data_IF_525847732579
#
_entry.id   IF_525847732579
#
_cell.length_a   1.000
_cell.length_b   1.000
_cell.length_c   1.000
_cell.angle_alpha   90.00
_cell.angle_beta   90.00
_cell.angle_gamma   90.00
#
_symmetry.space_group_name_H-M   'P 1'
#
loop_
_entity.id
_entity.type
_entity.pdbx_description
1 polymer ?
#
# COMPACT_ATOMS: atom_id res chain seq x y z
N UNK A 1 -3.38 14.43 8.80
CA UNK A 1 -5.05 14.32 8.83
C UNK A 1 -6.51 14.53 8.44
N UNK A 2 -6.35 15.17 7.83
CA UNK A 2 -7.27 15.94 6.92
C UNK A 2 -8.15 14.80 5.62
N UNK A 3 -7.37 14.06 5.42
CA UNK A 3 -7.15 13.21 4.27
C UNK A 3 -7.84 11.80 4.59
N UNK A 4 -7.38 11.50 5.65
CA UNK A 4 -7.98 10.06 6.20
C UNK A 4 -9.70 9.65 6.11
N UNK A 5 -10.36 10.63 6.74
CA UNK A 5 -11.60 10.20 6.98
C UNK A 5 -12.21 10.74 5.10
N UNK A 6 -12.04 11.27 4.18
CA UNK A 6 -12.02 11.03 2.70
C UNK A 6 -11.97 9.79 2.09
N UNK A 7 -10.70 9.03 2.42
CA UNK A 7 -9.78 7.86 2.19
C UNK A 7 -10.73 7.16 2.49
N UNK A 8 -11.17 6.78 3.42
CA UNK A 8 -11.90 5.90 4.19
C UNK A 8 -13.13 5.95 3.71
N UNK A 9 -13.62 6.95 3.58
CA UNK A 9 -15.40 6.84 3.15
C UNK A 9 -15.49 6.66 2.05
N UNK A 10 -13.98 6.85 0.77
CA UNK A 10 -14.34 6.71 -0.86
C UNK A 10 -13.71 4.77 -0.52
N UNK A 11 -13.12 4.09 0.55
CA UNK A 11 -12.96 2.97 0.74
C UNK A 11 -14.22 2.27 1.00
N UNK A 12 -15.06 2.96 1.65
CA UNK A 12 -16.58 2.33 1.93
C UNK A 12 -17.53 2.38 0.79
N UNK A 13 -17.43 3.35 0.37
CA UNK A 13 -18.27 3.80 -1.01
C UNK A 13 -18.01 2.69 -2.21
N UNK A 14 -17.04 2.55 -2.24
CA UNK A 14 -16.25 1.31 -3.04
C UNK A 14 -16.70 -0.32 -2.66
N UNK A 15 -16.61 -0.53 -1.44
CA UNK A 15 -16.75 -1.99 -0.74
C UNK A 15 -18.51 -2.13 -1.35
N UNK A 16 -18.84 -0.87 -0.83
CA UNK A 16 -20.52 -1.45 -0.74
C UNK A 16 -21.20 -1.47 -2.08
N UNK A 17 -20.56 -0.32 -3.24
CA UNK A 17 -20.80 -0.76 -4.74
C UNK A 17 -20.26 -1.49 -5.30
N UNK A 18 -19.30 -1.93 -4.66
CA UNK A 18 -18.87 -3.46 -5.79
C UNK A 18 -19.70 -4.65 -6.08
N UNK A 19 -19.44 -4.76 -7.50
CA UNK A 19 -20.64 -6.27 -7.94
C UNK A 19 -19.55 -7.37 -7.50
N UNK A 20 -20.72 -8.13 -7.04
CA UNK A 20 -20.28 -9.45 -6.67
C UNK A 20 -19.53 -9.71 -5.24
N UNK A 21 -19.76 -11.11 -4.91
CA UNK A 21 -19.12 -10.97 -3.29
C UNK A 21 -17.60 -11.06 -3.29
N UNK A 22 -16.75 -11.45 -4.68
CA UNK A 22 -15.59 -11.57 -4.88
C UNK A 22 -15.04 -10.24 -5.15
N UNK A 23 -15.31 -9.17 -5.40
CA UNK A 23 -14.94 -7.57 -5.95
C UNK A 23 -15.01 -6.86 -4.48
N UNK A 24 -16.66 -7.90 -3.87
CA UNK A 24 -16.80 -6.78 -2.39
C UNK A 24 -15.61 -7.06 -1.41
N UNK A 25 -15.20 -8.43 -1.35
CA UNK A 25 -13.68 -9.09 -0.47
C UNK A 25 -12.52 -8.40 -1.01
N UNK A 26 -12.33 -8.49 -2.21
CA UNK A 26 -11.33 -7.61 -2.64
C UNK A 26 -11.26 -5.78 -1.94
N UNK A 27 -12.29 -4.99 -2.02
CA UNK A 27 -12.54 -4.06 -1.67
C UNK A 27 -12.54 -3.49 -0.27
N UNK A 28 -12.85 -4.99 0.87
CA UNK A 28 -13.34 -4.93 2.11
C UNK A 28 -11.23 -5.26 2.69
N UNK A 29 -10.50 -6.12 2.03
CA UNK A 29 -9.27 -6.07 2.08
C UNK A 29 -8.28 -4.75 1.89
N UNK A 30 -8.61 -4.14 1.21
CA UNK A 30 -8.10 -2.58 0.96
C UNK A 30 -8.64 -1.65 1.73
N UNK A 31 -9.78 -1.74 2.28
CA UNK A 31 -10.01 -1.20 3.29
C UNK A 31 -9.71 -1.23 4.63
N UNK A 32 -9.24 -2.42 5.26
CA UNK A 32 -8.88 -3.08 6.37
C UNK A 32 -7.51 -2.60 6.11
N UNK A 33 -6.30 -2.81 5.03
CA UNK A 33 -5.53 -2.13 5.03
C UNK A 33 -5.10 -0.55 4.90
N UNK A 34 -5.97 0.27 4.73
CA UNK A 34 -5.84 1.66 4.91
C UNK A 34 -6.05 1.68 5.94
N UNK A 35 -7.38 1.41 6.78
CA UNK A 35 -7.64 1.28 8.11
C UNK A 35 -6.31 0.81 9.13
N UNK A 36 -6.05 0.18 8.87
CA UNK A 36 -4.66 0.02 9.38
C UNK A 36 -3.54 1.11 9.54
N UNK A 37 -3.47 1.14 8.22
CA UNK A 37 -2.08 2.59 8.04
C UNK A 37 -2.58 3.71 8.60
N UNK A 38 -4.03 4.76 8.68
CA UNK A 38 -4.33 5.65 8.90
C UNK A 38 -4.55 5.55 10.29
N UNK A 39 -5.16 4.75 10.82
CA UNK A 39 -5.47 4.43 12.65
C UNK A 39 -4.35 4.60 13.14
N UNK A 40 -3.23 3.51 12.48
CA UNK A 40 -1.83 3.65 13.11
C UNK A 40 -0.70 5.09 13.07
N UNK A 41 -0.76 5.44 11.61
CA UNK A 41 -0.52 6.55 11.45
C UNK A 41 -0.90 7.88 12.40
N UNK A 42 -2.22 8.01 12.68
CA UNK A 42 -2.88 8.92 13.30
C UNK A 42 -2.19 9.06 15.08
N UNK A 43 -2.53 7.73 15.37
CA UNK A 43 -2.23 7.57 16.77
C UNK A 43 -0.40 7.90 16.78
N UNK A 44 -0.03 7.46 16.33
CA UNK A 44 1.60 7.66 15.91
C UNK A 44 1.99 9.33 15.92
N UNK A 45 1.54 9.52 15.30
CA UNK A 45 1.52 11.14 14.77
C UNK A 45 1.19 12.58 15.90
N UNK A 46 0.03 11.59 16.38
CA UNK A 46 -0.98 12.37 17.36
C UNK A 46 -0.15 12.77 18.81
N UNK A 47 0.17 11.66 19.00
CA UNK A 47 1.14 11.32 20.15
C UNK A 47 2.64 11.43 20.08
N UNK A 48 3.44 12.10 19.21
CA UNK A 48 4.71 12.44 18.78
C UNK A 48 4.53 13.66 20.36
N UNK A 49 5.80 13.07 20.54
CA UNK A 49 6.81 14.22 21.92
C UNK A 49 5.84 13.61 23.31
N UNK A 50 4.54 12.83 23.39
CA UNK A 50 3.87 12.03 24.29
C UNK A 50 4.78 10.45 24.79
N UNK A 51 4.37 10.11 23.67
CA UNK A 51 5.13 8.58 23.62
C UNK A 51 6.19 8.13 24.56
N UNK A 52 6.33 7.05 25.85
CA UNK A 52 7.84 6.63 25.88
C UNK A 52 8.42 6.27 24.76
N UNK A 53 9.97 6.48 24.58
CA UNK A 53 10.62 6.02 23.49
C UNK A 53 10.83 4.37 22.92
N UNK A 54 10.39 3.82 23.61
CA UNK A 54 10.05 2.26 23.06
C UNK A 54 8.66 1.85 22.29
N UNK A 55 7.59 2.88 23.21
CA UNK A 55 6.15 2.83 22.30
C UNK A 55 6.21 3.58 21.03
N UNK A 56 6.92 5.00 21.03
CA UNK A 56 7.09 5.49 19.75
C UNK A 56 7.95 4.96 18.73
N UNK A 57 9.46 4.04 18.88
CA UNK A 57 9.65 3.37 18.06
C UNK A 57 8.74 2.13 17.39
N UNK A 58 8.14 1.62 18.64
CA UNK A 58 7.07 0.48 17.62
C UNK A 58 6.10 0.86 16.89
N UNK A 59 5.67 1.93 17.51
CA UNK A 59 4.19 2.69 16.39
C UNK A 59 5.37 3.46 15.22
N UNK A 60 5.94 3.28 15.32
CA UNK A 60 6.92 3.89 14.05
C UNK A 60 7.39 2.75 13.07
N UNK A 61 7.44 1.86 13.32
CA UNK A 61 7.84 0.58 12.91
C UNK A 61 6.81 -0.29 12.26
N UNK A 62 5.35 0.04 12.86
CA UNK A 62 4.53 -0.82 12.69
C UNK A 62 3.41 0.04 11.13
N UNK A 63 4.05 1.69 11.47
CA UNK A 63 3.66 2.73 10.68
C UNK A 63 4.23 2.31 9.35
N UNK A 64 5.17 2.30 9.17
CA UNK A 64 5.77 2.12 7.78
C UNK A 64 5.79 0.43 7.76
N UNK A 65 5.70 -0.51 8.28
CA UNK A 65 5.32 -1.50 7.98
C UNK A 65 3.57 -1.81 7.01
N UNK A 66 3.12 -1.34 7.66
CA UNK A 66 1.38 -0.87 7.31
C UNK A 66 1.49 -0.54 5.94
N UNK A 67 2.54 -0.10 5.42
CA UNK A 67 2.61 0.79 3.97
C UNK A 67 3.13 -0.71 3.06
N UNK A 68 3.52 -1.58 3.25
CA UNK A 68 3.96 -2.31 2.40
C UNK A 68 2.05 -3.10 2.26
N UNK A 69 1.64 -3.55 3.35
CA UNK A 69 0.12 -3.61 3.45
C UNK A 69 -0.60 -2.98 2.58
N UNK A 70 -0.58 -1.82 3.02
CA UNK A 70 -1.65 -0.69 1.47
C UNK A 70 -0.88 -1.10 0.35
N UNK A 71 0.04 -1.13 0.00
CA UNK A 71 0.32 -1.56 -1.57
C UNK A 71 -0.58 -2.53 -1.69
N UNK A 72 -0.43 -3.80 -0.71
CA UNK A 72 -0.81 -5.46 -1.72
C UNK A 72 -2.59 -5.57 -1.48
N UNK A 73 -3.04 -4.35 -0.34
CA UNK A 73 -4.20 -4.02 -0.49
C UNK A 73 -4.93 -3.72 -1.70
N UNK A 74 -4.28 -2.68 -2.38
CA UNK A 74 -4.69 -1.95 -3.36
C UNK A 74 -4.23 -2.42 -4.82
N UNK A 75 -3.34 -3.41 -4.76
CA UNK A 75 -3.37 -4.57 -6.14
C UNK A 75 -4.89 -5.44 -5.77
N UNK A 76 -5.43 -5.80 -4.30
CA UNK A 76 -6.01 -6.95 -4.26
C UNK A 76 -7.49 -6.01 -5.30
N UNK A 77 -8.18 -5.41 -5.38
CA UNK A 77 -9.32 -5.19 -5.85
C UNK A 77 -9.05 -4.41 -7.57
N UNK A 78 -8.11 -4.34 -7.47
CA UNK A 78 -7.62 -3.84 -8.99
C UNK A 78 -7.17 -5.08 -9.76
N UNK A 79 -6.62 -6.01 -9.39
CA UNK A 79 -5.85 -7.36 -10.39
C UNK A 79 -7.53 -8.21 -10.33
N UNK A 80 -8.58 -7.85 -9.03
CA UNK A 80 -9.92 -8.92 -9.29
C UNK A 80 -10.65 -7.89 -10.01
N UNK A 81 -10.73 -6.71 -10.07
CA UNK A 81 -11.57 -6.53 -11.32
C UNK A 81 -10.93 -6.44 -12.88
N UNK A 82 -9.89 -6.27 -12.93
CA UNK A 82 -9.20 -5.81 -14.08
C UNK A 82 -8.15 -7.19 -15.05
N UNK A 83 -8.26 -7.64 -14.16
CA UNK A 83 -6.72 -9.20 -14.54
C UNK A 83 -7.79 -10.32 -14.63
N UNK A 84 -7.24 -11.34 -15.80
CA UNK A 84 -7.95 -12.51 -15.81
C UNK A 84 -7.38 -13.42 -14.37
N UNK A 85 -8.62 -14.44 -13.83
CA UNK A 85 -8.02 -14.85 -12.88
C UNK A 85 -6.31 -15.66 -12.45
N UNK A 86 -6.06 -16.11 -13.84
CA UNK A 86 -4.55 -16.75 -13.18
C UNK A 86 -3.45 -15.68 -13.27
N UNK A 87 -3.83 -14.49 -13.94
CA UNK A 87 -3.33 -13.01 -13.85
C UNK A 87 -3.30 -12.58 -12.51
N UNK A 88 -4.18 -12.15 -12.23
CA UNK A 88 -4.57 -12.11 -10.84
C UNK A 88 -4.05 -12.35 -9.52
N UNK A 89 -3.81 -13.56 -9.66
CA UNK A 89 -3.39 -14.96 -8.48
C UNK A 89 -2.39 -14.95 -8.53
N UNK A 90 -1.55 -14.72 -9.78
CA UNK A 90 -0.17 -14.24 -10.03
C UNK A 90 0.50 -13.46 -9.26
N UNK A 91 0.16 -11.63 -9.92
CA UNK A 91 -0.05 -10.67 -9.63
C UNK A 91 -0.21 -10.50 -8.47
N UNK A 92 -0.97 -11.27 -7.11
CA UNK A 92 -1.49 -11.26 -5.51
C UNK A 92 -0.42 -11.70 -5.30
N UNK A 93 -0.46 -13.16 -5.86
CA UNK A 93 0.84 -13.67 -4.90
C UNK A 93 2.12 -13.46 -4.98
N UNK A 94 2.74 -12.79 -6.12
CA UNK A 94 3.84 -11.75 -5.81
C UNK A 94 3.87 -10.34 -4.59
N UNK A 95 2.81 -9.92 -4.76
CA UNK A 95 2.87 -8.50 -4.30
C UNK A 95 2.41 -8.80 -2.29
N UNK A 96 1.43 -9.57 -2.28
CA UNK A 96 1.40 -9.94 -1.29
C UNK A 96 2.14 -10.89 -0.04
N UNK A 97 3.26 -11.50 -1.19
CA UNK A 97 4.49 -11.89 -0.80
C UNK A 97 5.88 -11.02 -0.55
N UNK A 98 5.98 -10.13 -1.47
CA UNK A 98 6.44 -8.82 -1.16
C UNK A 98 6.44 -8.36 -0.13
N UNK A 99 5.08 -8.02 0.41
CA UNK A 99 4.48 -6.80 1.26
C UNK A 99 5.10 -8.11 2.97
N UNK A 100 4.61 -9.41 3.15
CA UNK A 100 4.78 -10.38 4.06
C UNK A 100 5.80 -9.90 4.01
N UNK A 101 7.22 -10.11 3.43
CA UNK A 101 8.69 -9.98 3.60
C UNK A 101 9.03 -8.57 3.70
N UNK A 102 8.41 -7.99 3.34
CA UNK A 102 8.90 -6.24 3.35
C UNK A 102 8.59 -5.93 5.31
N UNK A 103 7.16 -6.59 5.20
CA UNK A 103 6.81 -6.24 6.76
C UNK A 103 7.45 -6.72 7.80
N UNK A 104 7.93 -8.17 7.98
CA UNK A 104 8.55 -8.70 8.59
C UNK A 104 10.26 -8.11 8.74
N UNK A 105 10.77 -7.99 7.43
CA UNK A 105 11.90 -6.92 7.58
C UNK A 105 11.86 -5.90 7.95
N UNK A 106 10.88 -4.96 8.39
CA UNK A 106 10.62 -3.60 8.75
C UNK A 106 10.28 -3.68 10.40
N UNK A 107 9.53 -5.20 10.69
CA UNK A 107 9.16 -5.14 12.28
C UNK A 107 10.80 -6.02 12.87
N UNK A 108 11.15 -6.92 12.07
CA UNK A 108 12.44 -7.77 12.76
C UNK A 108 13.61 -7.31 12.36
N UNK A 109 13.71 -6.97 11.29
CA UNK A 109 15.40 -6.16 11.26
C UNK A 109 15.35 -4.49 11.75
N UNK A 110 16.02 -4.44 13.28
CA UNK A 110 15.70 -3.27 13.76
C UNK A 110 16.79 -2.12 12.71
N UNK A 111 18.06 -2.80 12.70
CA UNK A 111 18.80 -2.22 11.86
C UNK A 111 18.88 -1.94 10.15
N UNK A 112 17.73 -2.09 9.67
CA UNK A 112 17.74 -1.96 8.38
C UNK A 112 17.79 -1.12 7.30
N UNK A 113 18.68 -1.01 6.70
CA UNK A 113 19.01 0.49 5.88
C UNK A 113 17.56 1.30 5.10
N UNK A 114 18.00 2.33 5.44
CA UNK A 114 16.41 3.31 4.56
C UNK A 114 16.26 3.09 3.49
N UNK A 115 17.66 3.02 2.66
CA UNK A 115 17.78 2.55 1.11
C UNK A 115 16.84 1.52 0.56
N UNK A 116 17.41 0.43 1.52
CA UNK A 116 17.06 -1.11 1.64
C UNK A 116 15.45 -1.17 1.61
N UNK A 117 15.05 -0.40 2.51
CA UNK A 117 13.49 -0.73 3.32
C UNK A 117 13.03 0.35 1.87
N UNK A 118 13.38 1.45 1.36
CA UNK A 118 13.01 2.34 0.58
C UNK A 118 12.80 1.49 -1.32
N UNK A 119 13.59 0.69 -1.26
CA UNK A 119 14.06 0.31 -2.58
C UNK A 119 12.71 -1.33 -2.47
N UNK A 120 12.61 -1.99 -1.48
CA UNK A 120 11.68 -2.69 -1.49
C UNK A 120 10.54 -1.97 -1.58
N UNK A 121 9.84 -0.91 -1.14
CA UNK A 121 8.83 -0.40 -1.30
C UNK A 121 8.65 0.29 -2.97
N UNK A 122 9.19 0.65 -3.51
CA UNK A 122 9.59 1.19 -5.39
C UNK A 122 9.49 -0.67 -5.71
N UNK A 123 10.08 -1.52 -5.60
CA UNK A 123 9.99 -2.70 -6.72
C UNK A 123 8.28 -2.89 -6.18
N UNK A 124 8.14 -3.29 -5.17
CA UNK A 124 6.74 -3.25 -4.76
C UNK A 124 5.69 -3.30 -5.20
N UNK A 125 6.04 -1.56 -5.38
CA UNK A 125 4.83 -0.56 -6.15
C UNK A 125 5.18 -0.31 -8.09
N UNK A 126 6.01 -0.97 -8.12
CA UNK A 126 6.43 -0.62 -9.71
C UNK A 126 5.97 -2.51 -10.16
N UNK A 127 5.35 -3.42 -9.72
CA UNK A 127 4.90 -4.36 -10.32
C UNK A 127 3.66 -4.32 -11.11
N UNK A 128 2.90 -3.30 -10.86
CA UNK A 128 2.08 -2.89 -11.87
C UNK A 128 2.61 -2.58 -13.83
N UNK A 129 4.22 -2.29 -13.35
CA UNK A 129 4.23 -1.99 -14.49
C UNK A 129 4.20 -3.01 -15.70
N UNK A 130 4.81 -4.57 -15.38
CA UNK A 130 4.86 -5.34 -15.83
C UNK A 130 3.62 -6.10 -16.94
N UNK A 131 2.67 -5.19 -15.63
CA UNK A 131 1.19 -5.92 -16.07
C UNK A 131 0.17 -4.48 -16.91
N UNK A 132 0.87 -3.63 -17.07
CA UNK A 132 0.62 -2.56 -18.14
C UNK A 132 -0.53 -3.08 -19.32
N UNK A 133 -0.34 -4.13 -19.75
CA UNK A 133 -0.68 -3.82 -21.35
C UNK A 133 -1.88 -4.65 -21.04
N UNK A 134 -2.34 -5.30 -19.90
CA UNK A 134 -3.38 -5.84 -19.41
C UNK A 134 -4.41 -4.82 -18.92
N UNK A 135 -3.79 -4.06 -17.74
CA UNK A 135 -4.44 -3.40 -17.46
C UNK A 135 -4.72 -2.05 -18.17
N UNK A 136 -4.21 -1.92 -19.83
CA UNK A 136 -5.14 -1.08 -20.53
C UNK A 136 -5.74 -1.67 -21.09
N UNK A 137 -5.91 -3.06 -21.58
CA UNK A 137 -6.62 -3.65 -22.42
C UNK A 137 -8.31 -3.84 -21.45
N UNK A 138 -7.97 -3.92 -20.36
CA UNK A 138 -9.28 -4.57 -19.32
C UNK A 138 -9.93 -3.29 -19.03
N UNK A 139 -8.88 -1.77 -18.67
CA UNK A 139 -9.94 -0.56 -18.25
C UNK A 139 -9.46 0.46 -18.92
N UNK A 140 -8.77 0.50 -20.15
CA UNK A 140 -8.21 1.78 -20.90
C UNK A 140 -6.92 2.81 -20.78
N UNK A 141 -7.02 3.91 -21.33
CA UNK A 141 -5.76 4.66 -20.86
C UNK A 141 -5.81 5.22 -19.85
N UNK A 142 -7.16 5.51 -18.95
CA UNK A 142 -7.31 6.52 -17.96
C UNK A 142 -6.83 5.52 -16.96
N UNK A 143 -7.16 4.47 -16.94
CA UNK A 143 -6.50 3.54 -14.93
C UNK A 143 -4.83 3.44 -15.30
N UNK A 144 -4.20 3.26 -16.71
CA UNK A 144 -2.91 3.13 -16.88
C UNK A 144 -2.33 4.69 -16.01
N UNK A 145 -2.77 5.62 -16.89
CA UNK A 145 -2.46 6.86 -16.58
C UNK A 145 -2.70 7.21 -15.39
N UNK A 146 -3.40 6.75 -14.35
CA UNK A 146 -3.85 7.09 -12.83
C UNK A 146 -2.71 6.00 -12.06
N UNK A 147 -2.55 4.70 -12.61
CA UNK A 147 -1.42 3.79 -12.07
C UNK A 147 -0.02 4.47 -12.22
N UNK A 148 0.31 5.38 -13.68
CA UNK A 148 1.67 5.94 -13.38
C UNK A 148 2.13 6.94 -12.80
N UNK A 149 0.93 7.88 -12.69
CA UNK A 149 0.68 9.07 -11.69
C UNK A 149 1.14 8.63 -10.79
N UNK A 150 0.26 8.09 -9.74
CA UNK A 150 0.31 7.61 -8.59
C UNK A 150 1.70 6.67 -8.66
N UNK A 151 2.02 5.82 -9.14
CA UNK A 151 3.67 5.37 -9.20
C UNK A 151 4.81 5.96 -8.99
N UNK A 152 4.58 7.21 -9.93
CA UNK A 152 5.63 8.51 -10.07
C UNK A 152 5.36 9.45 -8.75
N UNK A 153 4.46 9.26 -8.44
CA UNK A 153 4.19 10.14 -6.97
C UNK A 153 4.83 9.86 -5.91
N UNK A 154 4.42 8.36 -5.63
CA UNK A 154 5.04 7.45 -4.44
C UNK A 154 6.52 7.27 -4.83
N UNK A 155 7.39 7.64 -5.77
CA UNK A 155 8.54 7.33 -5.91
C UNK A 155 9.09 8.64 -5.58
N UNK A 156 9.06 9.32 -5.92
CA UNK A 156 9.26 10.59 -5.47
C UNK A 156 8.91 10.84 -3.86
N UNK A 157 8.19 10.56 -3.98
CA UNK A 157 7.71 10.52 -1.98
C UNK A 157 8.95 9.72 -1.34
N UNK A 158 8.92 8.23 -1.58
CA UNK A 158 10.27 7.07 -1.26
C UNK A 158 11.25 8.10 -1.71
N UNK A 159 11.93 9.15 -2.27
CA UNK A 159 13.38 9.30 -2.32
C UNK A 159 12.96 10.44 -1.82
N UNK A 160 12.37 11.52 -1.54
CA UNK A 160 12.44 12.14 -0.71
C UNK A 160 12.51 11.98 0.83
N UNK A 161 12.24 10.69 0.94
CA UNK A 161 12.24 10.22 2.67
C UNK A 161 13.73 9.24 2.72
N UNK A 162 14.14 9.16 1.47
CA UNK A 162 15.56 8.26 1.75
C UNK A 162 17.01 9.41 1.66
N UNK A 163 16.26 10.27 1.14
CA UNK A 163 17.36 11.43 0.89
C UNK A 163 17.48 12.58 2.25
N UNK A 164 15.90 11.97 3.10
CA UNK A 164 16.07 13.31 4.59
C UNK A 164 17.15 12.57 5.68
N UNK A 165 18.78 13.34 5.18
CA UNK A 165 19.29 12.99 6.72
C UNK A 165 19.07 13.20 8.00
N UNK A 166 19.34 12.23 8.74
CA UNK A 166 18.85 13.14 10.32
C UNK A 166 19.05 14.70 10.58
#
# INVERSE_FOLDING_TARGET
AGTAPLALAACIVLTVLAPGAGLKWACAVYLTCSLLLFANSGVYHIGTGHWPAKVAATLRRIDHANIYLLIAGTYTPLSAALLPTRTATLVLGIVWAGAAIGTATNLLWMHAPRWFITALYIILGWVAVWFLPQFWRAGGPAIVWLLVAGGVTYTLGAVVYARKTP
#
